data_IF_464148821050
#
_entry.id   IF_464148821050
#
_cell.length_a   1.000
_cell.length_b   1.000
_cell.length_c   1.000
_cell.angle_alpha   90.00
_cell.angle_beta   90.00
_cell.angle_gamma   90.00
#
_symmetry.space_group_name_H-M   'P 1'
#
loop_
_entity.id
_entity.type
_entity.pdbx_description
1 polymer ?
#
# COMPACT_ATOMS: atom_id res chain seq x y z
N UNK A 1 -14.45 -3.10 -15.89
CA UNK A 1 -14.14 -4.43 -16.07
C UNK A 1 -15.22 -5.18 -14.78
N UNK A 2 -15.48 -6.85 -15.16
CA UNK A 2 -16.28 -7.31 -14.13
C UNK A 2 -15.48 -7.91 -13.10
N UNK A 3 -16.35 -7.98 -11.46
CA UNK A 3 -15.40 -8.32 -10.72
C UNK A 3 -14.95 -9.37 -10.47
N UNK A 4 -15.52 -10.75 -11.10
CA UNK A 4 -15.22 -11.61 -11.39
C UNK A 4 -13.87 -11.84 -12.27
N UNK A 5 -13.70 -11.06 -12.79
CA UNK A 5 -12.34 -10.61 -14.05
C UNK A 5 -11.30 -10.51 -13.23
N UNK A 6 -11.31 -9.29 -11.98
CA UNK A 6 -10.85 -8.75 -11.27
C UNK A 6 -9.93 -10.04 -10.48
N UNK A 7 -10.86 -10.69 -9.69
CA UNK A 7 -10.82 -11.42 -8.72
C UNK A 7 -9.72 -12.59 -9.73
N UNK A 8 -9.46 -13.09 -10.68
CA UNK A 8 -8.91 -14.32 -11.80
C UNK A 8 -7.60 -13.85 -11.93
N UNK A 9 -7.39 -12.40 -12.40
CA UNK A 9 -6.21 -11.47 -12.75
C UNK A 9 -5.80 -11.76 -11.23
N UNK A 10 -6.08 -11.21 -10.02
CA UNK A 10 -5.72 -11.10 -8.65
C UNK A 10 -5.31 -12.63 -8.16
N UNK A 11 -5.80 -13.62 -8.77
CA UNK A 11 -5.12 -14.84 -8.19
C UNK A 11 -4.22 -15.16 -9.14
N UNK A 12 -3.69 -15.16 -10.80
CA UNK A 12 -2.70 -15.18 -11.61
C UNK A 12 -1.89 -14.77 -10.54
N UNK A 13 -2.14 -13.08 -10.39
CA UNK A 13 -0.84 -12.13 -9.34
C UNK A 13 -0.39 -13.33 -8.26
N UNK A 14 -1.53 -13.73 -7.45
CA UNK A 14 -0.87 -14.28 -6.60
C UNK A 14 -0.05 -15.87 -6.89
N UNK A 15 -0.46 -16.23 -7.86
CA UNK A 15 0.65 -17.65 -8.07
C UNK A 15 1.66 -16.72 -8.48
N UNK A 16 2.06 -15.56 -9.40
CA UNK A 16 3.22 -15.39 -9.80
C UNK A 16 4.22 -14.89 -8.61
N UNK A 17 3.93 -14.49 -8.06
CA UNK A 17 4.11 -14.12 -6.48
C UNK A 17 4.96 -15.02 -5.95
N UNK A 18 3.96 -15.97 -5.50
CA UNK A 18 4.59 -17.44 -4.67
C UNK A 18 5.40 -18.30 -5.54
N UNK A 19 5.60 -18.11 -6.90
CA UNK A 19 6.45 -18.95 -8.14
C UNK A 19 7.98 -17.86 -8.03
N UNK A 20 7.83 -16.99 -7.76
CA UNK A 20 8.72 -15.62 -7.36
C UNK A 20 8.98 -15.85 -5.98
N UNK A 21 8.62 -16.79 -4.78
CA UNK A 21 9.33 -16.83 -3.24
C UNK A 21 9.01 -16.13 -2.83
N UNK A 22 7.94 -15.18 -3.04
CA UNK A 22 7.19 -14.28 -2.02
C UNK A 22 6.30 -14.94 -1.45
N UNK A 23 6.41 -14.82 -0.02
CA UNK A 23 5.37 -15.55 0.95
C UNK A 23 4.01 -13.81 0.83
N UNK A 24 3.11 -14.24 0.35
CA UNK A 24 2.04 -13.11 0.15
C UNK A 24 0.89 -13.06 1.74
N UNK A 25 1.17 -13.71 2.44
CA UNK A 25 0.56 -14.03 3.86
C UNK A 25 1.54 -13.99 5.17
N UNK A 26 2.47 -13.26 5.15
CA UNK A 26 3.50 -13.87 6.28
C UNK A 26 2.87 -13.72 7.91
N UNK A 27 3.06 -14.12 8.88
CA UNK A 27 2.72 -14.44 10.01
C UNK A 27 3.72 -13.22 10.96
N UNK A 28 4.54 -12.47 10.15
CA UNK A 28 5.29 -11.51 11.13
C UNK A 28 5.14 -10.61 10.45
N UNK A 29 5.40 -9.11 10.93
CA UNK A 29 6.20 -7.52 10.61
C UNK A 29 7.35 -7.64 10.90
N UNK A 30 8.53 -6.60 10.37
CA UNK A 30 9.67 -6.17 11.10
C UNK A 30 9.39 -5.41 12.57
N UNK A 31 10.10 -5.43 13.06
CA UNK A 31 10.10 -4.82 14.34
C UNK A 31 10.87 -3.53 14.42
N UNK A 32 9.95 -2.56 14.76
CA UNK A 32 10.05 -1.41 15.17
C UNK A 32 9.47 -0.21 13.81
N UNK A 33 8.45 -0.94 13.59
CA UNK A 33 7.34 -0.32 12.51
C UNK A 33 6.48 0.69 13.17
N UNK A 34 6.64 2.21 12.63
CA UNK A 34 5.43 2.58 13.36
C UNK A 34 4.52 3.48 12.18
N UNK A 35 3.57 4.23 13.12
CA UNK A 35 2.50 4.68 11.85
C UNK A 35 2.76 5.93 11.43
N UNK A 36 2.04 6.28 10.30
CA UNK A 36 1.95 7.08 9.28
C UNK A 36 2.14 8.15 9.65
N UNK A 37 1.27 8.59 10.55
CA UNK A 37 0.57 9.58 11.12
C UNK A 37 2.07 10.26 11.94
N UNK A 38 2.45 9.36 13.03
CA UNK A 38 3.67 9.52 14.04
C UNK A 38 4.49 10.05 12.83
N UNK A 39 5.14 9.23 12.23
CA UNK A 39 6.18 9.55 10.82
C UNK A 39 6.12 10.91 10.21
N UNK A 40 4.97 11.59 10.08
CA UNK A 40 4.06 12.55 9.48
C UNK A 40 4.17 13.86 10.58
N UNK A 41 4.46 13.04 11.63
CA UNK A 41 4.13 14.32 13.03
C UNK A 41 5.88 14.49 13.39
N UNK A 42 6.87 13.51 13.05
CA UNK A 42 7.81 13.78 13.26
C UNK A 42 8.94 13.83 11.84
N UNK A 43 7.85 14.44 10.51
CA UNK A 43 8.65 14.41 9.43
C UNK A 43 9.93 14.85 9.26
N UNK A 44 9.64 16.30 9.28
CA UNK A 44 11.47 17.16 9.33
C UNK A 44 12.64 17.06 9.85
N UNK A 45 12.38 16.24 11.70
CA UNK A 45 13.46 15.69 12.08
C UNK A 45 14.08 13.98 11.49
N UNK A 46 13.10 13.79 10.76
CA UNK A 46 13.13 12.13 10.29
C UNK A 46 13.87 12.24 8.52
N UNK A 47 13.81 13.38 7.99
CA UNK A 47 14.27 13.92 6.69
C UNK A 47 15.65 14.51 7.57
N UNK A 48 16.06 15.23 8.14
CA UNK A 48 17.13 15.79 8.68
C UNK A 48 18.37 14.67 8.97
N UNK A 49 17.72 14.09 9.59
CA UNK A 49 18.58 12.55 10.15
C UNK A 49 18.55 11.41 8.81
N UNK A 50 18.23 11.99 7.93
CA UNK A 50 18.03 10.62 6.95
C UNK A 50 17.39 9.28 7.64
N UNK A 51 16.89 9.49 8.79
CA UNK A 51 16.71 7.94 9.38
C UNK A 51 15.39 7.34 8.28
N UNK A 52 16.42 5.94 8.81
CA UNK A 52 15.09 5.20 7.24
C UNK A 52 14.19 5.13 9.26
N UNK A 53 13.06 4.87 8.32
CA UNK A 53 11.61 3.91 9.16
C UNK A 53 10.79 3.26 8.45
N UNK A 54 9.92 2.15 9.17
CA UNK A 54 9.41 1.00 8.29
C UNK A 54 7.70 1.20 9.11
N UNK A 55 7.11 1.21 7.75
CA UNK A 55 5.80 1.67 7.64
C UNK A 55 4.70 0.27 7.19
N UNK A 56 3.57 0.06 7.85
CA UNK A 56 2.91 -0.41 6.81
C UNK A 56 1.20 -0.51 7.13
N UNK A 57 0.52 -0.52 5.81
CA UNK A 57 -0.40 -0.05 5.74
C UNK A 57 -1.20 -0.76 4.52
N UNK A 58 -2.52 -0.35 3.87
CA UNK A 58 -3.33 -0.55 3.09
C UNK A 58 -2.61 0.24 1.26
N UNK A 59 -2.35 -0.18 0.51
CA UNK A 59 -2.44 0.46 -0.66
C UNK A 59 -3.81 0.97 -1.41
N UNK A 60 -3.99 2.23 -1.26
CA UNK A 60 -5.41 3.04 -1.62
C UNK A 60 -5.35 3.78 -2.63
N UNK A 61 -4.05 4.06 -3.26
CA UNK A 61 -3.21 4.57 -4.73
C UNK A 61 -2.02 4.20 -5.20
N UNK A 62 -2.26 3.85 -6.21
CA UNK A 62 -0.85 2.89 -7.00
C UNK A 62 -1.35 3.95 -8.80
N UNK A 63 0.02 4.29 -9.05
CA UNK A 63 0.22 5.17 -9.97
C UNK A 63 1.67 4.50 -10.58
N UNK A 64 1.48 3.85 -11.74
CA UNK A 64 3.10 3.69 -12.45
C UNK A 64 3.52 4.45 -13.91
N UNK A 65 5.12 4.77 -13.52
CA UNK A 65 5.67 5.60 -14.60
C UNK A 65 6.58 4.62 -14.82
N UNK A 66 6.53 3.89 -15.74
CA UNK A 66 7.55 3.21 -16.28
C UNK A 66 8.71 2.95 -15.29
N UNK A 67 9.60 3.46 -15.03
CA UNK A 67 11.18 3.29 -13.72
C UNK A 67 10.59 3.70 -12.72
N UNK A 68 9.11 4.48 -12.18
CA UNK A 68 8.51 4.78 -11.26
C UNK A 68 7.48 4.41 -10.39
N UNK A 69 6.89 4.78 -9.42
CA UNK A 69 5.33 4.32 -9.06
C UNK A 69 5.74 5.68 -7.74
N UNK A 70 4.40 6.04 -7.92
CA UNK A 70 3.57 7.06 -6.48
C UNK A 70 2.76 6.30 -6.46
N UNK A 71 2.50 5.70 -4.79
CA UNK A 71 1.35 5.39 -4.46
C UNK A 71 1.00 5.71 -2.96
N UNK A 72 0.02 5.66 -2.08
CA UNK A 72 -1.29 5.72 -1.03
C UNK A 72 -0.67 4.86 -0.49
N UNK A 73 -0.47 5.05 1.05
CA UNK A 73 -0.22 4.20 1.66
C UNK A 73 -1.30 4.65 3.00
N UNK A 74 -2.07 3.52 3.39
CA UNK A 74 -3.24 4.22 4.66
C UNK A 74 -2.96 3.46 5.68
N UNK A 75 -3.06 3.85 6.81
CA UNK A 75 -3.28 2.88 8.00
C UNK A 75 -3.83 3.67 9.03
N UNK A 76 -4.47 3.53 10.36
CA UNK A 76 -5.40 3.87 11.05
C UNK A 76 -4.76 5.55 12.05
N UNK A 77 -3.93 5.63 11.39
CA UNK A 77 -3.60 7.09 11.65
C UNK A 77 -3.57 7.73 10.78
N UNK A 78 -3.36 7.71 9.71
CA UNK A 78 -3.60 8.59 8.37
C UNK A 78 -2.97 8.27 7.10
N UNK A 79 -2.70 8.90 6.45
CA UNK A 79 -2.55 8.66 5.26
C UNK A 79 -1.17 8.86 4.70
N UNK A 80 0.19 8.56 4.22
CA UNK A 80 1.18 8.50 3.60
C UNK A 80 1.48 8.15 2.07
N UNK A 81 2.06 9.63 1.36
CA UNK A 81 2.71 9.08 0.53
C UNK A 81 4.45 8.67 0.19
N UNK A 82 4.25 7.40 -1.12
CA UNK A 82 4.87 6.32 -1.46
C UNK A 82 5.90 6.59 -2.31
N UNK A 83 7.16 6.52 -2.96
CA UNK A 83 7.29 6.81 -3.51
C UNK A 83 8.42 5.99 -4.26
N UNK A 84 8.27 5.07 -5.00
CA UNK A 84 9.16 3.52 -5.73
C UNK A 84 10.24 4.24 -6.71
N UNK A 85 11.36 3.89 -6.48
CA UNK A 85 11.71 3.97 -7.96
C UNK A 85 12.70 2.68 -8.16
N UNK A 86 12.72 2.14 -9.48
CA UNK A 86 13.38 1.57 -9.92
C UNK A 86 14.82 0.99 -9.55
N UNK A 87 15.73 2.26 -9.49
CA UNK A 87 16.87 2.90 -9.38
C UNK A 87 17.73 2.20 -7.68
N UNK A 88 16.22 2.59 -7.38
CA UNK A 88 16.85 2.61 -5.43
C UNK A 88 15.94 1.02 -5.17
N UNK A 89 15.19 0.35 -5.83
CA UNK A 89 14.89 -1.09 -5.23
C UNK A 89 15.62 -2.13 -6.28
N UNK A 90 15.99 -1.67 -7.04
CA UNK A 90 16.64 -2.68 -8.37
C UNK A 90 15.63 -3.33 -9.22
N UNK A 91 16.01 -3.68 -10.49
CA UNK A 91 15.04 -4.07 -11.48
C UNK A 91 13.75 -5.17 -10.93
N UNK A 92 14.47 -5.77 -10.72
CA UNK A 92 13.81 -7.36 -10.74
C UNK A 92 12.59 -6.90 -9.37
N UNK A 93 12.97 -6.42 -8.13
CA UNK A 93 11.76 -6.28 -6.84
C UNK A 93 10.97 -5.45 -7.43
N UNK A 94 11.45 -4.37 -8.17
CA UNK A 94 10.61 -3.09 -8.78
C UNK A 94 9.66 -3.64 -9.89
N UNK A 95 9.67 -4.97 -10.90
CA UNK A 95 9.23 -5.36 -11.55
C UNK A 95 8.17 -6.16 -11.04
N UNK A 96 8.53 -6.94 -9.81
CA UNK A 96 7.81 -8.19 -9.43
C UNK A 96 6.61 -7.28 -8.74
N UNK A 97 6.95 -5.65 -8.11
CA UNK A 97 5.80 -5.26 -7.29
C UNK A 97 5.33 -4.55 -8.60
N UNK A 98 5.39 -3.57 -9.91
CA UNK A 98 4.76 -3.41 -10.65
C UNK A 98 3.95 -4.04 -11.47
N UNK A 99 4.43 -5.47 -11.10
CA UNK A 99 3.19 -6.34 -12.07
C UNK A 99 2.06 -7.29 -11.22
N UNK A 100 2.47 -7.38 -10.13
CA UNK A 100 1.68 -8.05 -9.09
C UNK A 100 1.39 -7.34 -7.86
N UNK A 101 1.44 -5.82 -7.74
CA UNK A 101 1.17 -5.27 -6.39
C UNK A 101 -0.39 -4.80 -6.64
N UNK A 102 -1.27 -4.66 -5.93
CA UNK A 102 -2.39 -3.83 -6.39
C UNK A 102 -2.96 -3.08 -5.44
N UNK A 103 -4.36 -2.31 -6.07
CA UNK A 103 -4.76 -1.24 -4.45
C UNK A 103 -5.52 -2.10 -3.91
N UNK A 104 -5.37 -2.16 -2.91
CA UNK A 104 -6.15 -2.94 -1.60
C UNK A 104 -5.04 -4.01 -0.75
N UNK A 105 -4.05 -4.29 -1.67
CA UNK A 105 -2.85 -5.21 -0.90
C UNK A 105 -2.60 -3.92 0.53
N UNK A 106 -2.33 -4.95 1.84
CA UNK A 106 -1.42 -4.70 2.83
C UNK A 106 -0.19 -4.75 2.28
N UNK A 107 1.22 -4.01 3.18
CA UNK A 107 2.06 -3.93 2.62
C UNK A 107 2.99 -3.00 3.48
N UNK A 108 4.18 -3.54 3.79
CA UNK A 108 5.21 -3.45 4.60
C UNK A 108 6.37 -2.19 3.95
N UNK A 109 6.81 -1.66 3.96
CA UNK A 109 7.72 -0.55 3.28
C UNK A 109 8.56 -0.13 4.20
N UNK A 110 9.85 -0.13 4.16
CA UNK A 110 11.27 0.58 4.69
C UNK A 110 11.77 1.58 3.60
N UNK A 111 12.16 3.12 4.20
CA UNK A 111 12.48 4.02 3.32
C UNK A 111 12.67 5.33 4.40
N UNK A 112 13.34 6.38 3.46
CA UNK A 112 13.70 7.54 4.15
C UNK A 112 12.29 8.76 3.57
N UNK A 113 12.60 9.50 4.67
CA UNK A 113 11.21 10.56 4.43
C UNK A 113 11.92 11.58 3.67
N UNK A 114 11.15 11.89 2.35
CA UNK A 114 11.27 13.20 1.86
C UNK A 114 10.41 14.34 0.85
N UNK A 115 10.23 15.61 1.20
CA UNK A 115 9.49 16.48 0.27
C UNK A 115 9.90 15.89 -1.82
N UNK A 116 8.81 16.15 -2.15
CA UNK A 116 8.77 16.14 -3.47
C UNK A 116 8.33 17.50 -3.80
N UNK A 117 9.06 17.35 -5.31
CA UNK A 117 8.99 18.82 -6.25
C UNK A 117 7.29 19.79 -5.76
N UNK A 118 6.82 19.00 -5.31
CA UNK A 118 5.28 19.67 -5.09
C UNK A 118 5.35 19.49 -3.64
N UNK A 119 5.86 19.53 -2.61
CA UNK A 119 6.09 19.83 -1.29
C UNK A 119 5.40 19.09 -0.52
N UNK A 120 4.97 17.60 -1.28
CA UNK A 120 3.97 16.56 -0.55
C UNK A 120 5.09 15.97 0.21
N UNK A 121 5.02 15.33 1.30
CA UNK A 121 5.75 14.39 2.69
C UNK A 121 5.57 13.26 1.84
N UNK A 122 6.53 12.92 1.27
CA UNK A 122 6.75 11.13 1.12
C UNK A 122 8.53 10.43 1.67
N UNK A 123 7.40 8.83 1.64
CA UNK A 123 8.45 8.00 2.10
C UNK A 123 9.11 7.55 0.45
N UNK A 124 10.55 7.83 0.42
CA UNK A 124 11.19 6.79 -0.61
C UNK A 124 11.60 5.61 -0.36
N UNK A 125 10.91 4.78 -1.52
CA UNK A 125 10.75 2.92 -0.57
C UNK A 125 12.26 2.41 -1.11
N UNK A 126 12.80 2.33 0.10
CA UNK A 126 14.01 1.33 -0.08
C UNK A 126 14.22 -0.40 -0.40
N UNK A 127 12.89 -0.28 0.56
CA UNK A 127 12.57 -2.22 0.64
C UNK A 127 10.66 -2.34 0.63
N UNK A 128 10.26 -3.28 -0.12
CA UNK A 128 8.47 -3.31 0.25
C UNK A 128 8.46 -4.69 0.43
N UNK A 129 7.91 -5.58 0.96
CA UNK A 129 7.13 -6.35 1.51
C UNK A 129 5.43 -6.67 1.38
N UNK A 130 5.32 -7.77 0.97
CA UNK A 130 3.92 -8.03 0.56
C UNK A 130 3.16 -8.67 2.45
N UNK A 131 2.04 -7.93 2.59
CA UNK A 131 1.84 -8.75 4.31
C UNK A 131 0.50 -9.27 3.65
N UNK A 132 -0.31 -8.86 3.15
CA UNK A 132 -2.10 -9.69 2.42
C UNK A 132 -2.02 -8.97 1.36
N UNK A 133 -2.36 -10.34 0.04
CA UNK A 133 -2.62 -9.57 -1.08
C UNK A 133 -4.47 -9.88 -1.07
N UNK A 134 -4.47 -9.08 -1.28
CA UNK A 134 -6.13 -8.49 -1.48
C UNK A 134 -6.72 -9.13 -3.26
N UNK A 135 -8.03 -10.03 -3.04
CA UNK A 135 -8.30 -10.70 -3.70
C UNK A 135 -9.66 -10.16 -4.66
N UNK A 136 -9.83 -9.14 -3.75
CA UNK A 136 -11.45 -8.57 -4.38
C UNK A 136 -10.81 -6.88 -4.81
N UNK A 137 -11.62 -6.07 -5.82
CA UNK A 137 -11.42 -4.70 -5.37
C UNK A 137 -12.49 -4.17 -4.66
N UNK A 138 -11.70 -3.07 -3.85
CA UNK A 138 -12.04 -1.93 -2.81
C UNK A 138 -13.35 -1.48 -3.59
N UNK A 139 -14.31 -1.51 -2.63
CA UNK A 139 -15.67 -0.78 -3.22
C UNK A 139 -15.62 0.36 -3.67
N UNK A 140 -16.59 1.12 -4.92
CA UNK A 140 -16.39 2.75 -4.94
C UNK A 140 -16.84 3.34 -4.28
N UNK A 141 -16.39 4.49 -3.83
CA UNK A 141 -17.61 5.47 -3.00
C UNK A 141 -18.98 5.89 -3.83
N UNK A 142 -18.58 5.66 -5.43
CA UNK A 142 -20.10 6.09 -5.98
C UNK A 142 -21.04 4.73 -5.98
N UNK A 143 -20.77 3.94 -6.01
CA UNK A 143 -21.37 2.57 -5.87
C UNK A 143 -21.20 1.77 -4.79
N UNK A 144 -20.73 2.48 -3.79
CA UNK A 144 -20.58 1.89 -1.97
C UNK A 144 -21.57 1.37 -1.86
N UNK A 145 -21.73 0.89 -0.91
CA UNK A 145 -22.87 0.15 0.54
C UNK A 145 -23.98 1.12 1.03
N UNK A 146 -24.77 1.76 0.06
CA UNK A 146 -25.96 2.52 0.58
C UNK A 146 -27.03 2.32 1.02
N UNK A 147 -27.25 0.93 1.17
CA UNK A 147 -28.17 -0.20 1.72
C UNK A 147 -27.48 -0.31 3.03
N UNK A 148 -28.10 0.47 4.39
CA UNK A 148 -27.94 -0.17 5.43
C UNK A 148 -27.67 -1.14 6.18
N UNK A 149 -28.52 -2.27 5.34
CA UNK A 149 -28.54 -3.77 5.81
C UNK A 149 -27.16 -4.54 5.33
N UNK A 150 -26.92 -4.04 3.99
CA UNK A 150 -25.72 -4.43 3.78
C UNK A 150 -24.40 -3.83 4.38
N UNK A 151 -24.58 -2.55 4.64
CA UNK A 151 -23.39 -1.68 5.55
C UNK A 151 -23.06 -2.63 6.84
N UNK A 152 -24.26 -3.48 7.51
CA UNK A 152 -24.08 -3.98 8.62
C UNK A 152 -24.02 -4.84 8.69
N UNK A 153 -24.02 -6.03 7.40
CA UNK A 153 -23.34 -7.15 7.37
C UNK A 153 -22.02 -7.20 6.63
N UNK A 154 -21.87 -6.04 5.82
CA UNK A 154 -20.19 -5.83 5.52
C UNK A 154 -20.01 -4.81 6.22
N UNK A 155 -19.74 -5.00 7.68
CA UNK A 155 -19.25 -3.75 8.15
C UNK A 155 -17.70 -3.33 7.88
N UNK A 156 -16.88 -4.24 7.83
CA UNK A 156 -15.36 -4.24 7.73
C UNK A 156 -15.29 -3.42 5.99
N UNK A 157 -16.13 -4.01 5.06
CA UNK A 157 -16.50 -2.68 3.69
C UNK A 157 -16.92 -1.20 4.17
N UNK A 158 -17.76 -1.12 5.31
CA UNK A 158 -18.13 0.06 5.55
C UNK A 158 -17.26 0.87 6.27
N UNK A 159 -16.20 0.43 7.26
CA UNK A 159 -15.45 1.20 8.03
C UNK A 159 -14.48 1.10 7.11
N UNK A 160 -14.19 0.83 6.15
CA UNK A 160 -13.05 0.98 4.52
C UNK A 160 -13.19 2.13 4.05
N UNK A 161 -14.68 2.77 3.57
CA UNK A 161 -15.00 3.55 3.05
C UNK A 161 -15.78 4.90 4.31
N UNK A 162 -15.62 4.55 4.88
CA UNK A 162 -16.56 5.79 5.94
C UNK A 162 -15.55 5.61 7.05
N UNK A 163 -15.19 6.79 7.15
CA UNK A 163 -13.73 6.74 8.55
C UNK A 163 -14.50 7.41 9.99
N UNK A 164 -15.47 7.95 9.75
CA UNK A 164 -16.10 8.50 10.96
C UNK A 164 -17.48 7.59 11.16
N UNK A 165 -17.45 6.36 10.76
CA UNK A 165 -18.64 5.10 11.25
C UNK A 165 -18.57 4.55 12.47
#
# INVERSE_FOLDING_TARGET
MSLEKIKTDRLAKLARLKEAGVNPYPGQTAHGRILAGPALAKFDEYERLKKEVILAGRLRLLRLHGGSCFARLEDVSGQIQLFFKKDTLGEEIYQLFADNFDIGDFVEVTGELFKTQTEEKTLLVKKVRLLSKSLNQLPDKWHGLKDTEERFRRRYLDLLMDKDA
#
